data_IF_141042600700
#
_entry.id   IF_141042600700
#
_cell.length_a   1.000
_cell.length_b   1.000
_cell.length_c   1.000
_cell.angle_alpha   90.00
_cell.angle_beta   90.00
_cell.angle_gamma   90.00
#
_symmetry.space_group_name_H-M   'P 1'
#
loop_
_entity.id
_entity.type
_entity.pdbx_description
1 polymer ?
#
# COMPACT_ATOMS: atom_id res chain seq x y z
N UNK A 1 23.20 5.30 0.00
CA UNK A 1 23.87 3.95 0.35
C UNK A 1 22.29 3.12 0.77
N UNK A 2 22.09 2.07 -0.12
CA UNK A 2 20.53 1.54 -0.30
C UNK A 2 20.22 0.78 1.08
N UNK A 3 19.39 0.68 1.62
CA UNK A 3 18.55 -0.32 2.20
C UNK A 3 19.17 -2.08 2.45
N UNK A 4 19.70 -2.42 3.18
CA UNK A 4 19.40 -4.13 2.97
C UNK A 4 18.77 -4.45 2.90
N UNK A 5 18.21 -5.94 2.06
CA UNK A 5 17.00 -6.69 1.71
C UNK A 5 16.32 -7.27 2.81
N UNK A 6 16.91 -7.28 3.59
CA UNK A 6 16.48 -7.82 5.31
C UNK A 6 15.63 -6.04 5.76
N UNK A 7 16.22 -5.21 5.57
CA UNK A 7 15.78 -3.88 6.08
C UNK A 7 14.45 -3.43 5.61
N UNK A 8 14.69 -3.48 4.35
CA UNK A 8 13.11 -3.29 3.08
C UNK A 8 12.62 -3.99 3.48
N UNK A 9 12.88 -5.36 3.74
CA UNK A 9 11.52 -6.35 4.37
C UNK A 9 10.83 -5.88 5.22
N UNK A 10 11.65 -5.69 6.61
CA UNK A 10 11.27 -5.39 7.65
C UNK A 10 10.45 -3.78 8.03
N UNK A 11 10.78 -2.56 7.08
CA UNK A 11 10.09 -1.68 6.68
C UNK A 11 8.90 -1.64 5.81
N UNK A 12 8.92 -2.69 5.03
CA UNK A 12 7.93 -3.26 4.45
C UNK A 12 6.43 -3.67 4.94
N UNK A 13 7.42 -4.34 6.07
CA UNK A 13 5.93 -5.11 7.31
C UNK A 13 5.15 -4.24 8.43
N UNK A 14 6.73 -3.51 8.83
CA UNK A 14 6.06 -2.39 9.68
C UNK A 14 5.11 -1.47 9.11
N UNK A 15 4.96 -1.54 7.62
CA UNK A 15 3.81 -0.05 6.85
C UNK A 15 3.15 -1.05 6.89
N UNK A 16 2.65 -2.15 7.01
CA UNK A 16 1.85 -2.94 6.89
C UNK A 16 0.83 -3.93 7.79
N UNK A 17 1.79 -3.73 9.17
CA UNK A 17 1.33 -4.40 10.52
C UNK A 17 1.10 -3.05 11.49
N UNK A 18 -0.26 -2.99 11.76
CA UNK A 18 -0.63 -1.47 12.49
C UNK A 18 -2.24 -1.64 13.23
N UNK A 19 -2.38 -1.05 14.18
CA UNK A 19 -3.72 -1.15 14.86
C UNK A 19 -5.03 -0.76 13.75
N UNK A 20 -4.83 -0.35 12.91
CA UNK A 20 -5.71 -0.13 11.68
C UNK A 20 -6.37 -1.92 11.01
N UNK A 21 -5.35 -2.86 11.01
CA UNK A 21 -5.76 -3.79 10.02
C UNK A 21 -6.22 -4.92 11.43
N UNK A 22 -5.54 -4.91 12.22
CA UNK A 22 -6.62 -5.80 13.82
C UNK A 22 -7.94 -5.41 13.89
N UNK A 23 -8.23 -4.33 14.14
CA UNK A 23 -9.46 -3.48 14.06
C UNK A 23 -10.38 -4.01 13.11
N UNK A 24 -9.53 -3.70 11.39
CA UNK A 24 -10.32 -4.15 10.62
C UNK A 24 -10.58 -5.38 10.78
N UNK A 25 -9.95 -6.36 10.78
CA UNK A 25 -10.47 -7.84 11.27
C UNK A 25 -11.26 -7.62 12.33
N UNK A 26 -11.50 -7.35 13.16
CA UNK A 26 -12.09 -7.40 14.38
C UNK A 26 -13.73 -7.34 14.00
N UNK A 27 -13.91 -5.90 13.07
CA UNK A 27 -15.30 -5.64 12.95
C UNK A 27 -15.57 -6.67 11.12
N UNK A 28 -14.71 -6.73 10.96
CA UNK A 28 -15.25 -7.89 9.65
C UNK A 28 -15.81 -9.20 10.17
N UNK A 29 -15.14 -9.64 11.05
CA UNK A 29 -15.73 -11.07 11.95
C UNK A 29 -17.04 -10.49 12.31
N UNK A 30 -16.54 -9.34 13.36
CA UNK A 30 -17.93 -9.04 14.12
C UNK A 30 -19.60 -8.81 13.20
N UNK A 31 -19.16 -8.31 11.97
CA UNK A 31 -20.22 -8.25 11.17
C UNK A 31 -20.45 -9.40 10.14
N UNK A 32 -19.38 -9.56 9.58
CA UNK A 32 -19.79 -10.91 8.72
C UNK A 32 -19.86 -12.22 9.32
N UNK A 33 -19.70 -12.73 10.80
CA UNK A 33 -19.29 -13.90 10.94
C UNK A 33 -17.87 -14.66 11.10
N UNK A 34 -17.72 -15.99 11.79
CA UNK A 34 -16.35 -16.16 11.37
C UNK A 34 -16.16 -16.78 9.72
N UNK A 35 -17.04 -16.76 9.01
CA UNK A 35 -16.70 -17.32 7.78
C UNK A 35 -16.15 -16.20 6.84
N UNK A 36 -16.02 -15.30 7.27
CA UNK A 36 -15.67 -13.63 6.67
C UNK A 36 -13.62 -14.20 6.97
N UNK A 37 -13.70 -15.05 7.79
CA UNK A 37 -12.02 -15.40 7.77
C UNK A 37 -11.30 -16.48 6.31
N UNK A 38 -12.40 -16.98 6.24
CA UNK A 38 -12.14 -17.98 4.96
C UNK A 38 -11.87 -16.59 3.92
N UNK A 39 -12.63 -15.60 3.68
CA UNK A 39 -12.64 -14.48 2.35
C UNK A 39 -11.26 -13.48 2.66
N UNK A 40 -11.05 -13.74 4.00
CA UNK A 40 -9.76 -13.06 4.11
C UNK A 40 -8.87 -13.47 3.58
N UNK A 41 -8.40 -14.79 3.51
CA UNK A 41 -7.67 -15.72 2.78
C UNK A 41 -7.43 -15.31 1.55
N UNK A 42 -8.64 -15.89 0.86
CA UNK A 42 -8.67 -15.82 -0.44
C UNK A 42 -8.43 -14.49 -1.26
N UNK A 43 -8.76 -13.74 -0.16
CA UNK A 43 -8.46 -11.83 -0.81
C UNK A 43 -7.12 -11.96 -1.06
N UNK A 44 -6.25 -12.30 0.46
CA UNK A 44 -4.93 -12.17 1.00
C UNK A 44 -4.31 -12.41 -0.23
N UNK A 45 -4.76 -13.50 -0.29
CA UNK A 45 -3.39 -14.72 -2.17
C UNK A 45 -3.65 -13.97 -3.08
N UNK A 46 -5.07 -13.68 -3.20
CA UNK A 46 -4.99 -12.54 -4.53
C UNK A 46 -4.29 -11.32 -4.44
N UNK A 47 -4.26 -10.55 -4.13
CA UNK A 47 -3.43 -8.86 -3.55
C UNK A 47 -1.89 -9.48 -3.24
N UNK A 48 -1.81 -10.83 -3.01
CA UNK A 48 -0.34 -11.08 -3.24
C UNK A 48 0.59 -11.08 -4.22
N UNK A 49 -0.35 -11.98 -5.19
CA UNK A 49 -0.52 -11.80 -6.50
C UNK A 49 -0.08 -10.75 -6.77
N UNK A 50 -1.11 -9.56 -6.98
CA UNK A 50 -0.90 -8.76 -7.04
C UNK A 50 0.23 -7.29 -7.02
N UNK A 51 0.91 -7.69 -5.66
CA UNK A 51 1.51 -6.97 -5.14
C UNK A 51 3.44 -7.62 -5.81
N UNK A 52 3.14 -8.78 -6.13
CA UNK A 52 4.03 -9.21 -6.98
C UNK A 52 4.61 -8.98 -7.87
N UNK A 53 3.56 -9.03 -8.90
CA UNK A 53 3.51 -8.57 -10.50
C UNK A 53 4.22 -7.20 -10.05
N UNK A 54 3.39 -6.24 -9.40
CA UNK A 54 3.80 -4.74 -8.99
C UNK A 54 5.43 -4.27 -9.01
N UNK A 55 5.67 -5.22 -7.88
CA UNK A 55 7.34 -5.03 -7.30
C UNK A 55 8.24 -5.90 -8.78
N UNK A 56 7.88 -7.03 -9.12
CA UNK A 56 8.58 -7.57 -9.97
C UNK A 56 8.92 -5.89 -11.28
N UNK A 57 7.32 -5.49 -11.33
CA UNK A 57 7.77 -4.60 -12.91
C UNK A 57 8.14 -3.03 -12.08
N UNK A 58 8.21 -2.95 -11.18
CA UNK A 58 8.95 -1.64 -10.58
C UNK A 58 10.40 -2.05 -10.33
N UNK A 59 11.02 -3.27 -10.13
CA UNK A 59 12.51 -3.72 -10.67
C UNK A 59 12.50 -3.70 -12.11
N UNK A 60 12.03 -3.73 -12.89
CA UNK A 60 12.12 -3.99 -14.59
C UNK A 60 12.44 -2.02 -15.07
N UNK A 61 11.30 -1.84 -14.55
CA UNK A 61 11.42 -0.29 -15.00
C UNK A 61 11.95 0.41 -14.02
N UNK A 62 13.11 0.33 -13.15
CA UNK A 62 13.66 0.81 -12.45
C UNK A 62 14.94 1.82 -13.15
N UNK A 63 14.45 3.07 -13.30
CA UNK A 63 15.32 4.33 -13.59
C UNK A 63 16.25 5.00 -12.90
N UNK A 64 17.67 4.63 -12.90
CA UNK A 64 18.87 5.69 -12.50
C UNK A 64 18.41 6.94 -12.68
N UNK A 65 18.58 7.71 -11.51
CA UNK A 65 18.66 9.12 -12.12
C UNK A 65 19.65 9.60 -11.99
N UNK A 66 20.25 10.35 -13.22
CA UNK A 66 21.43 10.63 -13.58
C UNK A 66 22.12 11.69 -12.34
N UNK A 67 21.20 12.31 -11.67
CA UNK A 67 21.80 13.51 -11.01
C UNK A 67 21.60 13.32 -9.91
N UNK A 68 21.06 12.38 -8.89
CA UNK A 68 20.49 12.27 -7.76
C UNK A 68 21.85 10.68 -7.22
N UNK A 69 21.46 10.27 -7.81
CA UNK A 69 22.67 8.65 -7.54
C UNK A 69 20.87 7.80 -6.78
N UNK A 70 19.76 8.33 -6.78
CA UNK A 70 18.98 7.61 -5.98
C UNK A 70 18.23 6.74 -7.47
N UNK A 71 17.73 5.64 -6.99
CA UNK A 71 17.04 4.66 -8.08
C UNK A 71 16.07 5.57 -7.71
N UNK A 72 14.59 5.56 -8.95
CA UNK A 72 13.32 6.09 -8.61
C UNK A 72 12.71 4.86 -9.84
N UNK A 73 11.93 4.20 -8.78
CA UNK A 73 10.85 3.67 -9.03
C UNK A 73 9.44 3.73 -8.86
N UNK A 74 8.56 3.13 -9.10
CA UNK A 74 7.28 2.65 -8.84
C UNK A 74 6.29 2.90 -9.77
N UNK A 75 5.00 2.69 -9.68
CA UNK A 75 3.80 2.44 -10.60
C UNK A 75 3.78 3.47 -11.60
N UNK A 76 4.26 4.88 -11.24
CA UNK A 76 4.29 6.12 -12.04
C UNK A 76 5.06 5.69 -13.21
N UNK A 77 6.17 5.36 -13.48
CA UNK A 77 7.76 4.81 -13.81
C UNK A 77 7.06 3.81 -14.86
N UNK A 78 6.55 2.72 -14.55
CA UNK A 78 6.05 1.67 -15.14
C UNK A 78 4.90 2.15 -16.39
N UNK A 79 4.13 3.04 -15.86
CA UNK A 79 2.96 3.63 -16.75
C UNK A 79 3.62 4.42 -17.56
N UNK A 80 4.56 5.38 -17.28
CA UNK A 80 5.05 6.38 -18.18
C UNK A 80 5.91 5.49 -19.61
N UNK A 81 7.09 4.68 -18.80
CA UNK A 81 7.45 3.70 -19.82
C UNK A 81 6.80 2.59 -20.23
N UNK A 82 6.39 1.43 -20.31
CA UNK A 82 6.03 0.69 -20.27
C UNK A 82 4.72 0.95 -21.20
N UNK A 83 3.93 1.96 -20.67
CA UNK A 83 2.57 2.07 -21.27
C UNK A 83 2.72 3.43 -22.48
N UNK A 84 3.98 3.57 -22.20
CA UNK A 84 4.35 5.37 -23.27
C UNK A 84 3.57 5.94 -23.31
N UNK A 85 2.45 6.41 -21.58
CA UNK A 85 1.36 7.42 -22.06
C UNK A 85 1.52 7.84 -20.33
N UNK A 86 1.94 9.45 -20.61
CA UNK A 86 2.14 10.46 -19.64
C UNK A 86 1.20 10.94 -19.29
N UNK A 87 -0.46 10.74 -19.76
CA UNK A 87 -1.46 11.44 -18.67
C UNK A 87 -1.92 9.92 -17.90
N UNK A 88 -2.00 8.89 -17.92
CA UNK A 88 -2.58 8.05 -17.21
C UNK A 88 -1.24 7.70 -16.12
N UNK A 89 -0.05 7.87 -15.60
CA UNK A 89 0.63 8.05 -15.18
C UNK A 89 0.51 9.15 -14.13
N UNK A 90 -0.13 10.26 -14.36
CA UNK A 90 -0.32 11.76 -13.92
C UNK A 90 -1.62 11.60 -13.46
N UNK A 91 -2.78 10.86 -13.96
CA UNK A 91 -3.84 10.64 -13.41
C UNK A 91 -3.67 9.64 -12.31
N UNK A 92 -3.01 8.67 -12.11
CA UNK A 92 -3.04 7.65 -10.93
C UNK A 92 -2.03 8.24 -9.75
N UNK A 93 -0.83 9.17 -10.41
CA UNK A 93 -0.07 9.93 -9.15
C UNK A 93 -1.23 10.61 -8.49
N UNK A 94 -2.20 11.64 -8.78
CA UNK A 94 -3.05 12.40 -8.44
C UNK A 94 -4.09 11.55 -7.72
N UNK A 95 -4.37 10.61 -8.22
CA UNK A 95 -5.23 9.44 -7.44
C UNK A 95 -4.79 9.12 -6.14
N UNK A 96 -3.47 8.70 -6.42
CA UNK A 96 -2.74 8.15 -5.30
C UNK A 96 -2.35 9.50 -3.89
N UNK A 97 -1.85 10.42 -4.49
CA UNK A 97 -1.77 11.27 -3.34
C UNK A 97 -2.91 12.07 -2.96
N UNK A 98 -4.16 11.89 -3.38
CA UNK A 98 -5.87 11.91 -2.88
C UNK A 98 -5.88 11.21 -2.12
N UNK A 99 -5.61 9.50 -2.07
CA UNK A 99 -6.09 8.59 -1.30
C UNK A 99 -5.34 8.52 -0.33
N UNK A 100 -3.95 8.55 -0.23
CA UNK A 100 -2.74 8.67 1.36
C UNK A 100 -3.22 10.25 1.75
N UNK A 101 -3.14 11.09 1.17
CA UNK A 101 -3.26 12.49 1.58
C UNK A 101 -4.48 12.61 2.91
N UNK A 102 -5.50 12.39 2.26
CA UNK A 102 -6.73 13.12 2.69
C UNK A 102 -7.83 11.35 3.38
N UNK A 103 -8.06 11.01 2.43
CA UNK A 103 -8.66 9.67 2.44
C UNK A 103 -8.19 8.47 3.90
N UNK A 104 -7.19 8.26 3.48
CA UNK A 104 -5.98 7.47 4.25
C UNK A 104 -5.75 7.79 5.68
N UNK A 105 -5.88 9.29 5.91
CA UNK A 105 -5.58 10.15 7.21
C UNK A 105 -6.76 10.29 7.89
N UNK A 106 -7.50 10.51 7.19
CA UNK A 106 -9.27 10.63 7.79
C UNK A 106 -10.23 9.44 8.08
N UNK A 107 -9.56 8.12 7.72
CA UNK A 107 -10.22 6.76 8.46
C UNK A 107 -9.51 6.36 9.47
N UNK A 108 -7.49 6.79 9.47
CA UNK A 108 -7.16 6.45 10.66
C UNK A 108 -7.63 7.35 11.74
N UNK A 109 -8.08 8.80 11.49
CA UNK A 109 -7.99 9.54 12.32
C UNK A 109 -9.36 9.04 13.13
N UNK A 110 -10.30 8.82 12.55
CA UNK A 110 -11.50 8.12 12.62
C UNK A 110 -11.12 7.53 13.62
N UNK A 111 -10.56 6.10 13.12
CA UNK A 111 -10.41 4.68 14.13
C UNK A 111 -10.15 5.28 15.83
N UNK A 112 -8.79 6.11 15.13
CA UNK A 112 -8.24 6.75 17.21
C UNK A 112 -9.07 7.30 17.57
N UNK A 113 -9.78 8.36 16.90
CA UNK A 113 -10.84 9.21 17.73
C UNK A 113 -12.08 8.21 18.72
N UNK A 114 -12.96 6.95 17.63
CA UNK A 114 -13.66 6.16 18.50
C UNK A 114 -13.35 5.43 19.64
N UNK A 115 -11.68 4.84 19.36
CA UNK A 115 -10.95 4.13 20.32
C UNK A 115 -11.33 5.17 21.41
N UNK A 116 -10.82 6.27 21.66
CA UNK A 116 -10.50 7.46 22.59
C UNK A 116 -11.87 7.94 23.42
N UNK A 117 -12.48 7.95 22.52
CA UNK A 117 -14.30 8.17 23.19
C UNK A 117 -15.01 6.87 23.68
N UNK A 118 -14.31 5.77 23.19
CA UNK A 118 -14.82 4.82 23.97
C UNK A 118 -13.82 4.63 25.62
N UNK A 119 -12.84 4.85 25.52
CA UNK A 119 -11.76 4.74 26.69
C UNK A 119 -12.00 5.60 27.59
N UNK A 120 -12.60 6.53 27.80
CA UNK A 120 -13.19 7.75 28.81
C UNK A 120 -14.62 8.02 28.87
#
# INVERSE_FOLDING_TARGET
>A
HGLTPFQAFVTGLASRVGVGNIAGVAIAIAIGGPGAVFWMWVTAVLGMSSAFIESTLAQLFKVRDSNSKQFRGGPAYYITQGLRSKTFGVIFALALIFTYGFVFNSVQINAIANASSHAW
#
